data_IF_619952270020
#
_entry.id   IF_619952270020
#
_cell.length_a   1.000
_cell.length_b   1.000
_cell.length_c   1.000
_cell.angle_alpha   90.00
_cell.angle_beta   90.00
_cell.angle_gamma   90.00
#
_symmetry.space_group_name_H-M   'P 1'
#
loop_
_entity.id
_entity.type
_entity.pdbx_description
1 polymer ?
#
# COMPACT_ATOMS: atom_id res chain seq x y z
N UNK A 1 -44.16 22.32 37.14
CA UNK A 1 -43.42 20.95 36.57
C UNK A 1 -43.28 21.12 34.95
N UNK A 2 -42.26 21.79 34.64
CA UNK A 2 -42.20 21.77 33.26
C UNK A 2 -41.22 22.39 32.90
N UNK A 3 -39.85 22.12 32.88
CA UNK A 3 -38.50 22.37 32.61
C UNK A 3 -37.42 21.32 32.86
N UNK A 4 -37.71 20.27 33.50
CA UNK A 4 -36.74 19.30 34.07
C UNK A 4 -36.80 18.10 32.35
N UNK A 5 -37.72 18.01 31.55
CA UNK A 5 -37.52 17.58 30.24
C UNK A 5 -36.34 17.67 29.20
N UNK A 6 -35.92 19.35 29.20
CA UNK A 6 -35.18 19.79 28.41
C UNK A 6 -33.68 19.43 28.64
N UNK A 7 -33.07 19.32 29.87
CA UNK A 7 -31.89 18.56 30.02
C UNK A 7 -31.55 16.95 29.34
N UNK A 8 -32.58 16.28 29.48
CA UNK A 8 -32.30 14.87 28.97
C UNK A 8 -32.13 15.01 27.49
N UNK A 9 -32.41 15.84 26.50
CA UNK A 9 -32.00 15.46 24.89
C UNK A 9 -31.16 15.73 23.91
N UNK A 10 -30.21 16.41 24.99
CA UNK A 10 -28.64 16.55 24.02
C UNK A 10 -27.47 16.23 24.62
N UNK A 11 -27.89 14.94 25.48
CA UNK A 11 -26.38 13.93 25.84
C UNK A 11 -25.87 12.90 24.89
N UNK A 12 -26.56 12.27 23.73
CA UNK A 12 -26.19 11.44 23.05
C UNK A 12 -26.00 11.08 21.75
N UNK A 13 -25.22 12.47 21.33
CA UNK A 13 -24.15 12.55 20.29
C UNK A 13 -22.67 11.78 20.47
N UNK A 14 -22.04 11.05 21.25
CA UNK A 14 -21.17 10.86 21.40
C UNK A 14 -20.83 9.22 20.70
N UNK A 15 -21.47 9.22 19.73
CA UNK A 15 -21.12 7.92 18.43
C UNK A 15 -19.48 7.98 18.55
N UNK A 16 -18.55 7.59 19.95
CA UNK A 16 -17.21 7.02 19.30
C UNK A 16 -16.86 6.31 18.08
N UNK A 17 -16.15 6.93 17.23
CA UNK A 17 -15.54 6.20 16.50
C UNK A 17 -14.54 5.78 17.18
N UNK A 18 -14.53 4.08 17.09
CA UNK A 18 -13.70 3.17 17.54
C UNK A 18 -12.83 3.11 16.32
N UNK A 19 -11.31 3.78 16.75
CA UNK A 19 -10.04 3.21 15.99
C UNK A 19 -9.35 2.29 16.28
N UNK A 20 -9.54 1.41 15.60
CA UNK A 20 -9.14 -0.08 15.16
C UNK A 20 -7.38 0.50 15.76
N UNK A 21 -6.90 -0.35 16.77
CA UNK A 21 -5.82 0.25 17.09
C UNK A 21 -4.72 -0.77 16.09
N UNK A 22 -4.29 -0.38 15.38
CA UNK A 22 -3.06 -1.40 14.53
C UNK A 22 -2.53 -1.64 15.02
N UNK A 23 -2.35 -3.02 15.63
CA UNK A 23 -1.39 -3.95 15.86
C UNK A 23 -0.08 -3.75 14.95
N UNK A 24 0.53 -2.85 15.47
CA UNK A 24 1.94 -2.53 14.83
C UNK A 24 2.74 -4.09 15.35
N UNK A 25 3.01 -4.95 14.21
CA UNK A 25 3.56 -6.20 14.07
C UNK A 25 5.10 -5.87 14.46
N UNK A 26 5.55 -6.07 15.40
CA UNK A 26 7.33 -5.23 15.59
C UNK A 26 8.15 -6.30 14.98
N UNK A 27 8.28 -5.82 14.16
CA UNK A 27 9.59 -6.58 13.29
C UNK A 27 10.28 -5.68 12.28
N UNK A 28 10.10 -4.51 12.54
CA UNK A 28 11.21 -3.28 11.41
C UNK A 28 11.79 -2.73 12.36
N UNK A 29 12.87 -2.85 13.22
CA UNK A 29 13.32 -2.67 14.12
C UNK A 29 15.43 -2.30 13.49
N UNK A 30 14.87 -2.27 12.01
CA UNK A 30 16.41 -2.42 11.92
C UNK A 30 16.32 -1.20 9.86
N UNK A 31 14.63 -1.51 10.11
CA UNK A 31 14.54 -0.57 8.30
C UNK A 31 14.91 1.12 8.30
N UNK A 32 15.26 1.92 7.59
CA UNK A 32 15.30 3.25 7.73
C UNK A 32 13.71 3.75 8.00
N UNK A 33 13.71 4.85 8.57
CA UNK A 33 12.27 5.40 9.12
C UNK A 33 11.63 6.16 7.44
N UNK A 34 10.36 5.13 7.39
CA UNK A 34 9.46 5.11 6.27
C UNK A 34 9.68 5.01 5.13
N UNK A 35 10.31 3.06 5.59
CA UNK A 35 10.71 1.86 4.66
C UNK A 35 9.06 1.29 4.75
N UNK A 36 9.06 0.67 3.94
CA UNK A 36 8.07 -0.16 3.77
C UNK A 36 8.24 -1.59 3.44
N UNK A 37 8.21 -2.74 3.74
CA UNK A 37 8.75 -4.24 4.02
C UNK A 37 7.77 -4.62 3.41
N UNK A 38 7.65 -5.71 2.50
CA UNK A 38 6.83 -6.29 1.47
C UNK A 38 7.23 -7.62 1.69
N UNK A 39 6.78 -8.70 2.36
CA UNK A 39 7.16 -10.12 2.55
C UNK A 39 6.33 -10.83 2.88
N UNK A 40 6.09 -12.25 2.69
CA UNK A 40 5.55 -13.08 3.17
C UNK A 40 6.67 -13.96 3.65
N UNK A 41 6.30 -13.83 5.44
CA UNK A 41 7.16 -14.77 5.83
C UNK A 41 7.80 -16.29 5.77
N UNK A 42 6.84 -16.76 4.97
CA UNK A 42 7.12 -18.54 4.14
C UNK A 42 7.61 -18.52 3.03
N UNK A 43 7.72 -17.51 2.46
CA UNK A 43 8.39 -16.99 1.22
C UNK A 43 10.32 -16.49 1.20
N UNK A 44 11.16 -16.64 0.55
CA UNK A 44 12.45 -16.28 0.59
C UNK A 44 12.90 -14.68 0.16
N UNK A 45 11.57 -14.56 -0.22
CA UNK A 45 11.25 -13.43 -1.22
C UNK A 45 10.56 -11.91 -0.09
N UNK A 46 11.72 -10.55 -0.38
CA UNK A 46 11.44 -10.13 -0.07
C UNK A 46 11.40 -8.23 -0.83
N UNK A 47 10.60 -7.32 -1.00
CA UNK A 47 10.70 -6.40 -1.42
C UNK A 47 10.32 -5.09 -0.51
N UNK A 48 11.55 -4.20 -0.76
CA UNK A 48 11.93 -2.84 0.70
C UNK A 48 11.77 -2.33 -0.37
N UNK A 49 10.46 -1.07 0.07
CA UNK A 49 10.03 0.23 -0.53
C UNK A 49 11.10 1.49 0.30
N UNK A 50 11.60 2.10 -0.34
CA UNK A 50 12.12 3.30 0.61
C UNK A 50 11.70 4.60 0.15
N UNK A 51 10.71 4.38 -0.44
CA UNK A 51 9.81 5.66 -1.01
C UNK A 51 9.02 6.59 -0.10
N UNK A 52 9.69 7.86 0.06
CA UNK A 52 8.78 8.61 1.49
C UNK A 52 7.43 8.77 0.74
N UNK A 53 6.83 8.78 1.86
CA UNK A 53 5.50 8.72 2.00
C UNK A 53 4.34 7.40 1.19
N UNK A 54 5.08 6.44 0.96
CA UNK A 54 4.41 5.52 0.59
C UNK A 54 3.69 4.96 1.87
N UNK A 55 4.07 4.41 2.71
CA UNK A 55 3.74 4.04 4.03
C UNK A 55 2.14 5.03 4.56
N UNK A 56 2.25 6.38 4.50
CA UNK A 56 1.02 6.76 4.37
C UNK A 56 0.06 6.71 3.46
N UNK A 57 0.70 6.93 2.16
CA UNK A 57 -0.26 6.44 1.31
C UNK A 57 -1.36 4.98 1.68
N UNK A 58 -0.28 4.18 1.86
CA UNK A 58 -0.91 2.69 2.15
C UNK A 58 -2.44 3.52 3.62
N UNK A 59 -1.87 3.80 3.92
CA UNK A 59 -2.68 4.04 5.38
C UNK A 59 -3.79 5.50 5.09
N UNK A 60 -4.18 5.79 4.51
CA UNK A 60 -4.60 6.76 4.30
C UNK A 60 -5.60 7.31 2.93
N UNK A 61 -4.88 6.07 1.69
CA UNK A 61 -5.51 6.78 0.59
C UNK A 61 -5.65 5.08 -0.22
N UNK A 62 -4.99 4.16 -0.05
CA UNK A 62 -5.51 2.93 -0.19
C UNK A 62 -6.64 2.80 -0.22
N UNK A 63 -6.94 1.57 -1.14
CA UNK A 63 -8.39 0.72 -0.11
C UNK A 63 -7.72 -0.38 0.88
N UNK A 64 -8.43 -0.55 1.56
CA UNK A 64 -8.17 -1.78 2.42
C UNK A 64 -7.74 -3.07 1.67
N UNK A 65 -6.68 -4.22 2.31
CA UNK A 65 -6.50 -5.26 1.33
C UNK A 65 -7.36 -6.32 0.60
N UNK A 66 -8.62 -6.34 1.74
CA UNK A 66 -9.34 -6.94 1.16
C UNK A 66 -10.76 -6.89 -0.02
N UNK A 67 -10.09 -5.52 -0.30
CA UNK A 67 -10.89 -5.09 -1.54
C UNK A 67 -11.25 -5.32 -2.74
N UNK A 68 -10.26 -5.80 -2.89
CA UNK A 68 -9.50 -6.65 -4.45
C UNK A 68 -9.44 -8.32 -3.89
N UNK A 69 -9.93 -9.04 -5.30
CA UNK A 69 -9.32 -10.62 -4.72
C UNK A 69 -7.58 -10.35 -4.79
N UNK A 70 -7.14 -11.96 -4.27
CA UNK A 70 -5.59 -11.68 -4.66
C UNK A 70 -5.26 -11.94 -6.17
N UNK A 71 -5.87 -12.74 -6.45
CA UNK A 71 -6.11 -13.18 -8.12
C UNK A 71 -5.69 -11.67 -8.97
N UNK A 72 -7.31 -10.94 -8.59
CA UNK A 72 -6.94 -9.29 -8.96
C UNK A 72 -5.70 -8.68 -9.14
N UNK A 73 -5.13 -8.78 -7.75
CA UNK A 73 -4.23 -7.78 -7.29
C UNK A 73 -2.70 -8.68 -8.46
N UNK A 74 -2.79 -9.89 -8.43
CA UNK A 74 -1.78 -10.98 -9.14
C UNK A 74 -1.63 -10.40 -10.62
N UNK A 75 -2.85 -10.09 -11.32
CA UNK A 75 -2.99 -9.96 -13.04
C UNK A 75 -2.57 -8.22 -12.82
N UNK A 76 -3.53 -7.81 -11.83
CA UNK A 76 -2.31 -6.38 -12.30
C UNK A 76 -1.05 -6.22 -11.79
N UNK A 77 -0.29 -6.82 -11.01
CA UNK A 77 0.73 -6.89 -10.69
C UNK A 77 1.78 -7.02 -11.72
N UNK A 78 1.54 -8.41 -12.55
CA UNK A 78 1.79 -8.84 -13.67
C UNK A 78 2.78 -7.93 -14.66
N UNK A 79 1.42 -6.91 -14.97
CA UNK A 79 1.51 -5.60 -16.34
C UNK A 79 2.13 -5.07 -15.37
N UNK A 80 2.18 -4.30 -14.26
CA UNK A 80 2.83 -3.18 -13.85
C UNK A 80 4.12 -3.37 -13.74
N UNK A 81 5.07 -5.05 -13.16
CA UNK A 81 6.13 -4.96 -12.79
C UNK A 81 7.27 -5.23 -14.16
N UNK A 82 5.90 -5.57 -15.29
CA UNK A 82 6.73 -5.98 -16.62
C UNK A 82 6.77 -4.37 -17.27
N UNK A 83 6.22 -3.25 -17.17
CA UNK A 83 6.19 -1.97 -17.53
C UNK A 83 7.33 -1.43 -16.86
N UNK A 84 7.06 -1.28 -15.60
CA UNK A 84 8.09 -1.12 -14.45
C UNK A 84 9.29 -1.56 -14.63
N UNK A 85 10.08 -2.82 -15.03
CA UNK A 85 10.95 -3.08 -14.99
C UNK A 85 11.55 -2.43 -16.47
N UNK A 86 10.62 -2.20 -17.76
CA UNK A 86 11.00 -1.72 -18.51
C UNK A 86 11.57 -0.33 -18.57
N UNK A 87 10.96 0.29 -18.14
CA UNK A 87 11.64 1.90 -17.42
C UNK A 87 12.60 1.21 -16.88
N UNK A 88 12.55 1.33 -15.89
CA UNK A 88 14.21 0.91 -14.72
C UNK A 88 15.08 0.75 -16.31
N UNK A 89 15.21 -0.27 -16.83
CA UNK A 89 16.30 -0.98 -17.64
C UNK A 89 16.77 0.09 -18.64
N UNK A 90 15.36 1.51 -18.61
CA UNK A 90 15.53 2.38 -20.01
C UNK A 90 16.26 3.76 -19.37
N UNK A 91 16.95 3.90 -18.54
CA UNK A 91 17.03 5.17 -17.86
C UNK A 91 17.58 6.20 -18.64
N UNK A 92 18.21 6.06 -20.12
CA UNK A 92 18.07 7.09 -20.99
C UNK A 92 16.88 7.80 -21.81
N UNK A 93 15.89 6.83 -21.10
CA UNK A 93 13.86 7.69 -21.54
C UNK A 93 13.37 7.96 -20.43
N UNK A 94 14.08 7.12 -19.64
CA UNK A 94 13.06 7.30 -18.00
C UNK A 94 13.83 7.54 -16.92
N UNK A 95 13.00 8.55 -15.75
CA UNK A 95 13.71 9.55 -14.87
C UNK A 95 14.48 8.02 -13.96
N UNK A 96 15.47 7.86 -13.92
CA UNK A 96 16.12 6.98 -12.71
C UNK A 96 15.84 7.17 -10.92
N UNK A 97 15.32 7.96 -10.82
CA UNK A 97 14.94 8.64 -9.32
C UNK A 97 13.53 7.94 -9.28
N UNK A 98 12.79 7.61 -10.41
CA UNK A 98 11.68 6.97 -10.09
C UNK A 98 11.56 5.40 -10.34
N UNK A 99 12.60 5.20 -11.33
CA UNK A 99 12.54 3.36 -11.94
C UNK A 99 14.02 3.17 -11.25
N UNK A 100 13.87 2.83 -10.12
CA UNK A 100 15.21 2.63 -9.63
C UNK A 100 15.53 0.96 -9.87
N UNK A 101 15.15 -0.01 -9.51
CA UNK A 101 15.45 -1.24 -9.47
C UNK A 101 14.92 -1.98 -10.44
N UNK A 102 15.00 -3.09 -11.37
CA UNK A 102 14.04 -4.40 -11.59
C UNK A 102 13.27 -4.94 -10.40
N UNK A 103 12.54 -4.98 -10.42
CA UNK A 103 11.67 -6.26 -9.56
C UNK A 103 11.15 -7.70 -10.51
N UNK A 104 11.89 -8.33 -9.31
CA UNK A 104 11.56 -10.25 -9.55
C UNK A 104 11.18 -10.18 -9.11
N UNK A 105 9.49 -10.51 -9.68
CA UNK A 105 8.62 -10.81 -9.34
C UNK A 105 7.65 -12.29 -10.20
N UNK A 106 8.26 -13.10 -9.86
CA UNK A 106 7.70 -14.95 -10.44
C UNK A 106 6.05 -14.95 -10.54
N UNK A 107 5.38 -14.82 -11.98
CA UNK A 107 4.43 -15.02 -12.16
C UNK A 107 3.48 -16.26 -11.30
N UNK A 108 4.13 -17.74 -11.42
CA UNK A 108 3.73 -18.62 -10.87
C UNK A 108 3.73 -18.98 -8.94
N UNK A 109 4.44 -18.19 -8.62
CA UNK A 109 4.49 -17.98 -6.48
C UNK A 109 3.18 -17.37 -6.69
N UNK A 110 2.64 -17.88 -5.64
CA UNK A 110 1.85 -17.33 -4.58
C UNK A 110 2.76 -16.64 -3.36
N UNK A 111 2.67 -15.07 -3.63
CA UNK A 111 3.10 -14.30 -2.60
C UNK A 111 1.72 -13.97 -1.74
N UNK A 112 0.65 -14.50 -2.13
CA UNK A 112 -0.38 -14.04 -1.18
C UNK A 112 -0.62 -12.60 -0.96
N UNK A 113 -1.89 -12.51 -0.45
CA UNK A 113 -3.00 -11.07 -0.80
C UNK A 113 -2.14 -10.01 -0.19
N UNK A 114 -1.17 -10.16 1.07
CA UNK A 114 -0.73 -8.97 1.47
C UNK A 114 0.54 -8.20 0.82
N UNK A 115 1.22 -9.42 0.47
CA UNK A 115 2.34 -9.28 -0.86
C UNK A 115 1.76 -8.26 -1.72
N UNK A 116 1.15 -8.97 -2.66
CA UNK A 116 0.36 -8.81 -3.94
C UNK A 116 -0.62 -7.61 -3.84
N UNK A 117 -1.13 -7.19 -2.72
CA UNK A 117 -2.03 -5.80 -2.26
C UNK A 117 -0.90 -4.72 -2.62
N UNK A 118 0.33 -4.78 -1.67
CA UNK A 118 0.73 -4.03 -1.25
C UNK A 118 1.87 -3.44 -2.32
N UNK A 119 2.62 -4.03 -3.22
CA UNK A 119 2.99 -4.38 -4.13
C UNK A 119 2.02 -3.34 -5.39
N UNK A 120 1.08 -3.65 -5.76
CA UNK A 120 -0.15 -3.01 -6.26
C UNK A 120 -0.16 -1.61 -6.24
N UNK A 121 -0.11 -1.15 -4.43
CA UNK A 121 -0.45 0.04 -4.44
C UNK A 121 0.82 0.61 -4.31
N UNK A 122 1.92 0.47 -4.52
CA UNK A 122 3.13 0.91 -5.00
C UNK A 122 3.07 1.81 -6.06
N UNK A 123 2.72 0.74 -7.10
CA UNK A 123 2.24 1.27 -8.45
C UNK A 123 1.35 2.34 -8.76
N UNK A 124 0.20 2.32 -7.64
CA UNK A 124 -0.64 3.34 -7.65
C UNK A 124 -0.31 4.47 -6.72
N UNK A 125 0.43 4.37 -5.95
CA UNK A 125 1.63 5.45 -5.18
C UNK A 125 2.27 6.35 -6.34
N UNK A 126 3.05 5.72 -6.99
CA UNK A 126 4.09 6.04 -8.00
C UNK A 126 3.36 6.68 -9.13
N UNK A 127 1.94 6.66 -9.34
CA UNK A 127 1.21 7.45 -10.76
C UNK A 127 0.57 8.44 -10.03
N UNK A 128 0.19 7.98 -8.61
CA UNK A 128 -0.39 9.52 -7.84
C UNK A 128 0.82 10.41 -7.33
N UNK A 129 1.55 10.27 -6.84
CA UNK A 129 2.79 11.22 -6.29
C UNK A 129 4.03 11.89 -7.52
N UNK A 130 4.42 10.77 -8.49
CA UNK A 130 4.81 11.35 -9.44
C UNK A 130 4.20 11.70 -11.38
N UNK A 131 3.15 11.25 -11.01
CA UNK A 131 2.30 12.11 -12.21
C UNK A 131 2.21 10.70 -13.56
N UNK A 132 2.94 9.73 -13.16
CA UNK A 132 3.05 8.83 -14.11
C UNK A 132 2.54 8.21 -14.75
N UNK A 133 2.18 7.44 -15.83
CA UNK A 133 0.96 6.59 -16.24
C UNK A 133 1.46 5.40 -16.96
N UNK A 134 1.21 4.10 -16.49
CA UNK A 134 1.62 2.48 -16.87
C UNK A 134 0.54 2.25 -17.94
N UNK A 135 -0.39 2.39 -17.69
CA UNK A 135 -1.69 1.90 -18.72
C UNK A 135 -2.79 2.87 -18.78
N UNK A 136 -3.42 3.20 -20.34
CA UNK A 136 -4.54 4.33 -21.09
C UNK A 136 -5.43 3.66 -20.64
#
# INVERSE_FOLDING_TARGET
MKNFLFYLAIGLFIVGCSSTTKTITKDDTNLAEGAVRIANDSLEYEIIIMDIGFETYLNTIAKPANFYSQEYYELKNQRYVTEWNIRAQNPSRYNSNIYENVIDYDFNIDYGLDVNYKLYNYFKFVEYKYKQRFFY
#
